data_IF_989946319351
#
_entry.id   IF_989946319351
#
_cell.length_a   1.000
_cell.length_b   1.000
_cell.length_c   1.000
_cell.angle_alpha   90.00
_cell.angle_beta   90.00
_cell.angle_gamma   90.00
#
_symmetry.space_group_name_H-M   'P 1'
#
loop_
_entity.id
_entity.type
_entity.pdbx_description
1 polymer ?
#
# COMPACT_ATOMS: atom_id res chain seq x y z
N UNK A 1 -25.03 43.23 -29.63
CA UNK A 1 -26.22 43.24 -29.60
C UNK A 1 -27.37 42.22 -29.57
N UNK A 2 -27.50 42.79 -28.74
CA UNK A 2 -28.71 42.23 -27.59
C UNK A 2 -29.95 41.70 -28.65
N UNK A 3 -30.67 40.27 -28.10
CA UNK A 3 -31.97 39.84 -27.97
C UNK A 3 -32.12 38.86 -27.09
N UNK A 4 -33.14 39.56 -26.37
CA UNK A 4 -33.67 38.59 -24.88
C UNK A 4 -34.83 37.93 -25.97
N UNK A 5 -35.26 36.53 -25.39
CA UNK A 5 -36.52 36.00 -25.51
C UNK A 5 -36.74 36.01 -24.37
N UNK A 6 -38.53 36.59 -24.34
CA UNK A 6 -39.43 35.99 -23.33
C UNK A 6 -40.42 35.53 -23.61
N UNK A 7 -41.22 34.17 -22.83
CA UNK A 7 -41.86 33.66 -23.20
C UNK A 7 -43.49 34.16 -23.07
N UNK A 8 -44.18 33.81 -23.94
CA UNK A 8 -45.58 34.58 -24.21
C UNK A 8 -46.30 33.99 -23.15
N UNK A 9 -46.80 34.39 -22.02
CA UNK A 9 -48.69 33.97 -21.35
C UNK A 9 -49.36 33.96 -22.26
N UNK A 10 -50.42 33.31 -22.76
CA UNK A 10 -51.40 33.26 -22.94
C UNK A 10 -52.37 32.92 -21.70
N UNK A 11 -53.25 34.20 -22.08
CA UNK A 11 -54.80 34.65 -20.85
C UNK A 11 -56.05 33.78 -21.97
N UNK A 12 -56.24 33.04 -21.35
CA UNK A 12 -57.32 32.13 -21.61
C UNK A 12 -58.83 32.76 -20.59
N UNK A 13 -59.06 33.86 -20.95
CA UNK A 13 -60.31 34.14 -20.71
C UNK A 13 -61.45 33.61 -20.65
N UNK A 14 -61.87 32.10 -19.99
CA UNK A 14 -63.39 31.57 -19.91
C UNK A 14 -64.23 32.20 -18.67
N UNK A 15 -65.24 32.69 -19.12
CA UNK A 15 -66.42 33.42 -18.30
C UNK A 15 -66.73 31.61 -17.86
N UNK A 16 -66.76 31.33 -16.20
CA UNK A 16 -67.72 30.15 -15.98
C UNK A 16 -68.60 30.72 -15.08
N UNK A 17 -70.17 30.30 -15.54
CA UNK A 17 -71.12 30.58 -14.63
C UNK A 17 -70.95 29.49 -12.97
N UNK A 18 -71.26 29.88 -12.20
CA UNK A 18 -72.04 29.45 -11.06
C UNK A 18 -71.91 28.19 -10.98
N UNK A 19 -71.16 26.98 -10.12
CA UNK A 19 -72.02 25.75 -9.73
C UNK A 19 -71.13 24.64 -9.52
N UNK A 20 -69.88 24.56 -9.03
CA UNK A 20 -68.88 23.76 -9.19
C UNK A 20 -68.54 23.31 -7.41
N UNK A 21 -68.84 22.38 -7.14
CA UNK A 21 -68.65 21.40 -5.94
C UNK A 21 -67.17 21.93 -4.96
N UNK A 22 -67.19 22.31 -3.69
CA UNK A 22 -65.40 22.35 -3.93
C UNK A 22 -64.68 21.47 -3.33
N UNK A 23 -65.35 20.32 -3.80
CA UNK A 23 -64.60 18.33 -3.24
C UNK A 23 -64.11 18.46 -4.74
N UNK A 24 -64.08 19.06 -5.73
CA UNK A 24 -63.41 18.78 -7.35
C UNK A 24 -62.21 19.50 -7.30
N UNK A 25 -61.92 20.52 -6.47
CA UNK A 25 -60.83 21.16 -6.72
C UNK A 25 -59.86 20.85 -5.93
N UNK A 26 -59.97 20.04 -4.97
CA UNK A 26 -58.76 19.42 -3.85
C UNK A 26 -58.67 18.42 -4.25
N UNK A 27 -59.45 17.27 -5.32
CA UNK A 27 -58.80 16.08 -5.43
C UNK A 27 -58.03 16.75 -7.04
N UNK A 28 -58.02 17.62 -7.81
CA UNK A 28 -57.03 17.88 -8.75
C UNK A 28 -55.83 18.31 -8.33
N UNK A 29 -55.96 19.33 -7.10
CA UNK A 29 -54.60 19.71 -6.25
C UNK A 29 -53.74 18.44 -5.59
N UNK A 30 -54.38 17.47 -5.13
CA UNK A 30 -53.93 16.19 -4.51
C UNK A 30 -53.68 15.73 -5.15
N UNK A 31 -53.55 15.48 -6.62
CA UNK A 31 -53.27 14.72 -7.80
C UNK A 31 -51.83 14.97 -8.52
N UNK A 32 -51.85 16.65 -8.77
CA UNK A 32 -51.09 17.10 -8.72
C UNK A 32 -49.37 17.26 -7.93
N UNK A 33 -49.63 17.00 -6.49
CA UNK A 33 -48.51 16.46 -5.43
C UNK A 33 -48.06 15.13 -5.76
N UNK A 34 -48.97 14.29 -5.90
CA UNK A 34 -48.35 12.72 -6.11
C UNK A 34 -47.47 12.67 -7.53
N UNK A 35 -47.81 13.74 -8.62
CA UNK A 35 -46.41 13.61 -9.70
C UNK A 35 -45.36 14.53 -9.44
N UNK A 36 -45.20 15.32 -8.46
CA UNK A 36 -43.78 15.68 -8.73
C UNK A 36 -42.93 14.69 -8.72
N UNK A 37 -42.10 14.91 -9.96
CA UNK A 37 -40.55 13.74 -9.81
C UNK A 37 -39.84 13.87 -8.58
N UNK A 38 -39.69 12.84 -7.99
CA UNK A 38 -38.85 13.01 -6.56
C UNK A 38 -37.33 13.05 -7.39
N UNK A 39 -37.04 14.51 -7.51
CA UNK A 39 -35.54 14.49 -8.38
C UNK A 39 -34.86 13.86 -6.72
N UNK A 40 -34.68 12.81 -6.80
CA UNK A 40 -33.46 11.86 -5.94
C UNK A 40 -32.21 12.63 -6.46
N UNK A 41 -31.77 13.52 -5.74
CA UNK A 41 -29.96 13.67 -5.90
C UNK A 41 -29.32 13.03 -5.90
N UNK A 42 -28.42 12.55 -6.85
CA UNK A 42 -27.42 11.55 -6.47
C UNK A 42 -26.46 12.61 -5.87
N UNK A 43 -26.43 11.56 -4.44
CA UNK A 43 -25.55 12.26 -3.01
C UNK A 43 -24.30 11.88 -3.21
N UNK A 44 -23.54 10.59 -3.32
CA UNK A 44 -22.46 9.65 -3.60
C UNK A 44 -22.39 8.81 -4.32
N UNK A 45 -21.21 8.75 -5.11
CA UNK A 45 -20.07 7.63 -5.60
C UNK A 45 -20.08 6.69 -4.70
N UNK A 46 -20.28 5.45 -5.11
CA UNK A 46 -19.71 4.32 -4.36
C UNK A 46 -19.40 3.13 -5.86
N UNK A 47 -17.53 3.23 -4.85
CA UNK A 47 -16.81 2.26 -6.00
C UNK A 47 -17.13 0.65 -5.15
N UNK A 48 -17.45 -0.19 -5.87
CA UNK A 48 -17.26 -1.74 -4.88
C UNK A 48 -16.09 -1.92 -5.40
N UNK A 49 -15.62 -3.02 -3.72
CA UNK A 49 -14.40 -3.40 -4.28
C UNK A 49 -14.52 -5.01 -4.02
N UNK A 50 -15.76 -5.69 -4.65
CA UNK A 50 -16.04 -7.16 -4.47
C UNK A 50 -15.59 -7.57 -6.35
N UNK A 51 -16.48 -8.48 -6.48
CA UNK A 51 -16.31 -9.12 -7.52
C UNK A 51 -16.57 -8.72 -8.67
N UNK A 52 -17.47 -7.63 -8.48
CA UNK A 52 -18.04 -6.95 -9.48
C UNK A 52 -17.18 -5.84 -10.19
N UNK A 53 -16.18 -5.43 -9.18
CA UNK A 53 -15.20 -4.11 -9.82
C UNK A 53 -14.66 -4.88 -11.03
N UNK A 54 -14.40 -4.29 -12.40
CA UNK A 54 -13.57 -4.58 -13.36
C UNK A 54 -12.27 -4.33 -13.37
N UNK A 55 -11.15 -3.23 -12.39
CA UNK A 55 -10.16 -2.80 -12.09
C UNK A 55 -10.37 -2.18 -10.86
N UNK A 56 -9.82 -3.26 -9.98
CA UNK A 56 -9.43 -3.56 -8.81
C UNK A 56 -8.48 -1.95 -8.16
N UNK A 57 -7.42 -2.22 -9.14
CA UNK A 57 -6.06 -0.90 -8.86
C UNK A 57 -6.12 0.03 -9.28
N UNK A 58 -6.90 0.04 -10.43
CA UNK A 58 -7.53 1.80 -10.67
C UNK A 58 -8.40 2.36 -9.86
N UNK A 59 -9.68 1.36 -9.23
CA UNK A 59 -10.00 2.21 -8.37
C UNK A 59 -9.29 2.59 -6.63
N UNK A 60 -8.35 1.70 -6.55
CA UNK A 60 -7.27 2.76 -5.60
C UNK A 60 -6.99 4.17 -6.67
N UNK A 61 -6.56 4.14 -7.65
CA UNK A 61 -5.68 5.30 -8.30
C UNK A 61 -7.07 6.36 -8.28
N UNK A 62 -8.41 6.30 -8.14
CA UNK A 62 -9.70 7.18 -7.91
C UNK A 62 -9.84 7.49 -6.94
N UNK A 63 -9.84 6.51 -5.72
CA UNK A 63 -9.71 7.01 -4.48
C UNK A 63 -8.11 8.05 -4.15
N UNK A 64 -7.07 7.56 -4.35
CA UNK A 64 -6.32 8.81 -4.86
C UNK A 64 -6.19 10.54 -5.39
N UNK A 65 -6.97 9.99 -6.03
CA UNK A 65 -6.76 11.20 -7.34
C UNK A 65 -7.96 12.09 -6.28
N UNK A 66 -8.65 11.58 -6.13
CA UNK A 66 -10.11 12.32 -5.12
C UNK A 66 -9.75 12.97 -3.85
N UNK A 67 -8.62 12.28 -3.18
CA UNK A 67 -7.70 12.77 -2.24
C UNK A 67 -7.37 14.01 -2.29
N UNK A 68 -6.30 14.12 -3.87
CA UNK A 68 -5.21 14.92 -4.03
C UNK A 68 -6.18 16.01 -4.71
N UNK A 69 -7.42 16.04 -5.13
CA UNK A 69 -8.70 16.80 -5.48
C UNK A 69 -9.02 17.49 -4.08
N UNK A 70 -8.62 17.30 -3.05
CA UNK A 70 -8.63 18.00 -1.90
C UNK A 70 -9.99 17.27 -0.98
N UNK A 71 -10.73 16.73 -1.81
CA UNK A 71 -11.97 15.96 -0.87
C UNK A 71 -11.86 14.59 -0.31
N UNK A 72 -12.66 14.10 0.36
CA UNK A 72 -12.68 13.10 1.21
C UNK A 72 -13.06 11.76 0.56
N UNK A 73 -12.75 10.71 1.14
CA UNK A 73 -13.42 9.57 0.77
C UNK A 73 -13.48 8.33 2.12
N UNK A 74 -14.80 7.93 2.10
CA UNK A 74 -14.85 6.93 3.24
C UNK A 74 -14.83 5.80 2.65
N UNK A 75 -13.64 4.84 3.06
CA UNK A 75 -13.04 3.77 3.17
C UNK A 75 -13.73 2.75 4.03
N UNK A 76 -14.98 1.83 3.14
CA UNK A 76 -15.47 1.25 3.72
C UNK A 76 -15.62 -0.38 3.65
N UNK A 77 -14.78 -0.58 5.55
CA UNK A 77 -14.00 -2.20 5.78
C UNK A 77 -15.19 -3.39 5.89
N UNK A 78 -14.77 -4.19 4.91
CA UNK A 78 -15.23 -5.15 5.01
C UNK A 78 -16.56 -5.20 4.68
N UNK A 79 -17.01 -3.71 3.66
CA UNK A 79 -18.47 -3.83 2.83
C UNK A 79 -17.90 -4.07 1.71
N UNK A 80 -18.86 -4.87 0.95
CA UNK A 80 -18.70 -5.84 -0.49
C UNK A 80 -17.04 -5.13 -0.85
N UNK A 81 -16.12 -5.70 -0.24
CA UNK A 81 -14.72 -6.29 -0.70
C UNK A 81 -13.72 -4.87 0.36
N UNK A 82 -14.71 -3.89 0.95
CA UNK A 82 -13.53 -2.87 1.29
C UNK A 82 -13.93 -1.73 0.26
N UNK A 83 -15.19 -1.46 0.00
CA UNK A 83 -15.21 -0.56 -1.53
C UNK A 83 -14.68 1.35 -0.55
N UNK A 84 -14.72 1.94 -1.37
CA UNK A 84 -14.85 3.46 -1.31
C UNK A 84 -16.07 4.34 -1.93
N UNK A 85 -16.62 5.49 -1.08
CA UNK A 85 -17.21 6.19 -0.69
C UNK A 85 -17.25 7.51 -1.26
N UNK A 86 -17.27 8.56 -1.89
CA UNK A 86 -17.25 9.69 -1.36
C UNK A 86 -18.73 10.63 -2.14
N UNK A 87 -18.51 11.44 -1.87
CA UNK A 87 -19.91 12.71 -2.11
C UNK A 87 -19.89 12.75 -3.68
N UNK A 88 -20.67 12.70 -4.74
CA UNK A 88 -21.09 13.18 -5.57
C UNK A 88 -20.83 14.06 -6.14
N UNK A 89 -19.79 14.45 -7.32
CA UNK A 89 -19.65 15.17 -8.15
C UNK A 89 -19.20 14.65 -9.64
N UNK A 90 -19.67 15.32 -10.96
CA UNK A 90 -19.38 14.86 -12.07
C UNK A 90 -18.13 14.58 -12.58
N UNK A 91 -17.08 15.23 -12.37
CA UNK A 91 -15.40 14.90 -12.63
C UNK A 91 -15.19 13.88 -11.61
N UNK A 92 -15.71 13.48 -10.82
CA UNK A 92 -15.28 12.13 -9.98
C UNK A 92 -16.06 10.95 -11.44
N UNK A 93 -17.40 11.30 -11.62
CA UNK A 93 -17.79 9.83 -12.09
C UNK A 93 -17.15 10.04 -13.66
N UNK A 94 -16.77 11.28 -13.81
CA UNK A 94 -16.40 10.72 -15.13
C UNK A 94 -14.40 10.40 -15.06
N UNK A 95 -14.05 10.61 -14.24
CA UNK A 95 -12.15 10.26 -14.10
C UNK A 95 -12.74 8.79 -13.91
N UNK A 96 -14.09 8.12 -12.90
CA UNK A 96 -14.14 6.26 -13.01
C UNK A 96 -14.09 6.03 -14.05
N UNK A 97 -14.96 6.79 -15.41
CA UNK A 97 -15.08 6.38 -16.38
C UNK A 97 -13.97 6.16 -17.59
N UNK A 98 -13.61 7.39 -17.27
CA UNK A 98 -12.36 7.59 -17.63
C UNK A 98 -11.39 5.84 -17.71
N UNK A 99 -10.76 6.01 -16.60
CA UNK A 99 -10.27 5.08 -15.69
C UNK A 99 -10.55 3.57 -15.99
N UNK A 100 -12.45 3.33 -16.46
CA UNK A 100 -12.94 2.04 -16.74
C UNK A 100 -13.62 1.18 -15.34
N UNK A 101 -13.02 2.00 -14.66
CA UNK A 101 -13.43 1.27 -13.09
C UNK A 101 -15.20 0.83 -13.09
N UNK A 102 -15.87 -0.01 -12.49
CA UNK A 102 -16.87 -0.13 -11.65
C UNK A 102 -17.06 0.64 -10.89
N UNK A 103 -18.48 1.82 -10.70
CA UNK A 103 -18.62 2.58 -9.90
C UNK A 103 -20.67 2.57 -9.83
N UNK A 104 -21.22 3.36 -8.84
CA UNK A 104 -22.58 3.25 -8.56
C UNK A 104 -22.77 5.03 -8.27
N UNK A 105 -23.47 5.15 -8.90
CA UNK A 105 -24.22 6.43 -8.36
C UNK A 105 -25.06 6.32 -7.57
N UNK A 106 -25.69 7.03 -6.40
CA UNK A 106 -26.25 6.39 -5.05
C UNK A 106 -27.13 7.85 -4.49
N UNK A 107 -28.50 8.04 -4.74
CA UNK A 107 -28.91 8.63 -3.52
C UNK A 107 -28.99 8.94 -2.20
N UNK A 108 -29.32 9.67 -1.17
CA UNK A 108 -28.85 9.67 -0.39
C UNK A 108 -29.60 8.91 0.78
N UNK A 109 -30.89 8.64 0.41
CA UNK A 109 -30.77 7.47 1.37
C UNK A 109 -30.63 6.14 1.22
N UNK A 110 -30.28 5.58 -0.30
CA UNK A 110 -29.38 4.28 0.20
C UNK A 110 -27.77 4.74 0.67
N UNK A 111 -27.11 5.50 0.62
CA UNK A 111 -25.98 6.35 1.29
C UNK A 111 -26.34 5.82 2.86
N UNK A 112 -27.68 6.52 3.44
CA UNK A 112 -27.62 6.26 4.66
C UNK A 112 -28.33 4.61 5.28
N UNK A 113 -28.54 4.15 4.10
CA UNK A 113 -28.97 2.71 4.38
C UNK A 113 -27.30 1.81 5.00
N UNK A 114 -27.05 2.02 3.89
CA UNK A 114 -25.30 1.43 3.68
C UNK A 114 -24.66 1.81 4.94
N UNK A 115 -24.32 3.13 5.81
CA UNK A 115 -23.97 3.76 6.61
C UNK A 115 -24.48 2.87 8.03
N UNK A 116 -25.66 2.64 7.75
CA UNK A 116 -26.43 2.25 9.23
C UNK A 116 -26.43 0.49 9.03
N UNK A 117 -26.10 -0.17 7.56
CA UNK A 117 -25.57 -1.57 7.87
C UNK A 117 -24.56 -1.69 8.67
N UNK A 118 -23.53 -0.74 7.82
CA UNK A 118 -22.13 -0.68 8.68
C UNK A 118 -21.68 -0.75 10.42
N UNK A 119 -22.54 0.30 10.71
CA UNK A 119 -22.93 0.87 11.79
C UNK A 119 -23.34 -0.03 12.72
N UNK A 120 -24.04 -0.80 12.32
CA UNK A 120 -24.82 -2.38 12.93
C UNK A 120 -23.69 -2.88 14.00
N UNK A 121 -23.56 -3.21 15.31
CA UNK A 121 -22.92 -3.87 16.40
C UNK A 121 -23.20 -5.17 15.65
N UNK A 122 -23.77 -6.37 15.44
CA UNK A 122 -23.74 -7.11 14.99
C UNK A 122 -22.60 -8.10 13.84
N UNK A 123 -22.46 -6.55 13.10
CA UNK A 123 -22.05 -7.31 11.80
C UNK A 123 -20.18 -6.43 11.86
N UNK A 124 -18.83 -7.49 11.61
CA UNK A 124 -17.65 -6.84 10.90
C UNK A 124 -17.63 -6.29 10.59
N UNK A 125 -18.21 -4.67 10.12
CA UNK A 125 -18.28 -3.64 9.37
C UNK A 125 -17.53 -2.32 10.04
N UNK A 126 -17.07 -1.41 9.50
CA UNK A 126 -17.01 -0.41 10.02
C UNK A 126 -16.53 0.91 8.57
N UNK A 127 -16.18 2.23 8.61
CA UNK A 127 -15.87 2.86 7.89
C UNK A 127 -14.37 3.54 8.52
N UNK A 128 -13.72 3.86 7.44
CA UNK A 128 -12.60 4.76 8.13
C UNK A 128 -12.47 6.03 6.72
N UNK A 129 -12.55 7.19 7.35
CA UNK A 129 -12.45 8.59 6.60
C UNK A 129 -11.03 8.45 6.37
N UNK A 130 -10.56 9.18 4.58
CA UNK A 130 -9.40 9.08 4.19
C UNK A 130 -9.64 10.53 4.07
N UNK A 131 -8.08 11.46 4.24
CA UNK A 131 -8.40 13.14 4.25
C UNK A 131 -7.67 13.91 3.33
N UNK A 132 -6.39 13.00 2.99
CA UNK A 132 -5.41 13.54 2.36
C UNK A 132 -4.83 12.49 1.63
N UNK A 133 -4.45 12.97 0.50
CA UNK A 133 -3.18 12.16 -0.14
C UNK A 133 -1.81 11.92 0.76
N UNK A 134 -1.32 11.13 0.58
CA UNK A 134 -0.06 10.86 1.04
C UNK A 134 1.03 11.47 0.11
N UNK A 135 2.36 11.93 0.46
CA UNK A 135 3.39 12.29 -0.09
C UNK A 135 4.02 11.08 -0.17
N UNK A 136 4.23 10.17 -1.29
CA UNK A 136 4.96 9.27 -1.08
C UNK A 136 6.46 8.94 -2.03
N UNK A 137 7.04 8.13 -1.24
CA UNK A 137 8.59 8.13 -1.82
C UNK A 137 8.71 6.67 -1.92
N UNK A 138 9.83 6.35 -2.92
CA UNK A 138 9.84 4.66 -3.25
C UNK A 138 12.00 5.09 -3.27
N UNK A 139 12.45 4.09 -2.34
CA UNK A 139 13.69 4.24 -2.60
C UNK A 139 14.42 3.10 -3.21
N UNK A 140 14.86 3.90 -4.12
CA UNK A 140 15.73 2.82 -4.91
C UNK A 140 17.02 4.19 -5.87
N UNK A 141 17.82 3.39 -6.44
CA UNK A 141 18.99 4.14 -7.15
C UNK A 141 18.60 4.62 -8.44
N UNK A 142 18.67 5.68 -8.65
CA UNK A 142 18.33 6.77 -9.98
C UNK A 142 18.97 6.48 -10.92
N UNK A 143 20.02 5.56 -10.96
CA UNK A 143 20.82 5.61 -12.11
C UNK A 143 20.32 3.96 -12.57
N UNK A 144 19.67 3.37 -12.25
CA UNK A 144 19.11 2.19 -12.67
C UNK A 144 17.69 2.16 -13.29
N UNK A 145 17.66 1.61 -14.31
CA UNK A 145 16.21 1.25 -15.02
C UNK A 145 15.20 0.73 -13.93
N UNK A 146 14.95 1.75 -12.79
CA UNK A 146 14.28 1.66 -11.54
C UNK A 146 12.63 1.06 -11.54
N UNK A 147 12.33 1.21 -13.31
CA UNK A 147 10.94 1.32 -13.54
C UNK A 147 10.92 -0.19 -14.07
N UNK A 148 11.60 -1.61 -13.78
CA UNK A 148 11.24 -2.43 -14.77
C UNK A 148 10.90 -3.22 -13.86
N UNK A 149 11.00 -3.20 -12.68
CA UNK A 149 11.36 -4.45 -11.54
C UNK A 149 10.72 -4.42 -10.44
N UNK A 150 10.33 -3.18 -9.91
CA UNK A 150 9.81 -3.14 -8.26
C UNK A 150 8.21 -3.06 -8.78
N UNK A 151 8.01 -3.97 -8.15
CA UNK A 151 6.16 -4.19 -7.70
C UNK A 151 5.56 -3.46 -7.27
N UNK A 152 6.15 -2.35 -6.53
CA UNK A 152 5.41 -0.85 -5.99
C UNK A 152 5.31 0.04 -7.31
N UNK A 153 6.26 0.23 -8.17
CA UNK A 153 6.53 0.87 -8.89
C UNK A 153 5.52 0.54 -10.20
N UNK A 154 6.03 -0.21 -10.48
CA UNK A 154 4.53 -0.99 -11.32
C UNK A 154 2.90 -0.90 -11.08
N UNK A 155 2.91 -0.90 -9.69
CA UNK A 155 1.33 -0.95 -9.13
C UNK A 155 1.21 0.59 -9.29
N UNK A 156 2.08 1.73 -8.83
CA UNK A 156 1.84 3.01 -8.41
C UNK A 156 1.95 3.94 -10.17
N UNK A 157 2.56 3.30 -11.06
CA UNK A 157 2.11 3.89 -12.18
C UNK A 157 1.02 3.49 -12.92
N UNK A 158 0.23 2.33 -12.78
CA UNK A 158 -1.06 1.65 -13.56
C UNK A 158 -2.37 1.93 -12.73
N UNK A 159 -2.10 2.46 -11.16
CA UNK A 159 -3.20 3.10 -10.86
C UNK A 159 -2.97 4.83 -10.74
N UNK A 160 -1.75 5.22 -11.80
CA UNK A 160 -1.92 6.91 -11.89
C UNK A 160 -1.60 6.94 -10.48
N UNK A 161 -0.77 6.91 -9.33
CA UNK A 161 -0.76 7.56 -8.34
C UNK A 161 0.55 8.00 -8.46
N UNK A 162 1.05 9.40 -7.74
CA UNK A 162 2.29 10.15 -7.98
C UNK A 162 3.24 9.35 -7.14
N UNK A 163 4.49 9.11 -7.48
CA UNK A 163 5.55 9.28 -6.07
C UNK A 163 7.04 9.83 -6.49
N UNK A 164 7.79 10.39 -5.96
CA UNK A 164 9.15 10.22 -5.97
C UNK A 164 10.20 9.51 -5.50
N UNK A 165 11.14 9.39 -6.48
CA UNK A 165 12.58 8.71 -5.75
C UNK A 165 13.28 9.61 -5.10
N UNK A 166 14.04 8.22 -4.31
CA UNK A 166 14.40 9.07 -3.56
C UNK A 166 15.52 7.96 -3.13
N UNK A 167 17.10 8.53 -2.56
CA UNK A 167 17.69 7.56 -2.37
C UNK A 167 19.00 7.96 -1.10
N UNK A 168 20.05 6.92 -0.74
CA UNK A 168 21.38 7.40 0.33
C UNK A 168 21.45 8.77 0.20
N UNK A 169 21.20 9.51 -1.05
CA UNK A 169 21.78 11.10 -0.60
C UNK A 169 20.90 12.07 0.10
N UNK A 170 19.45 11.97 -0.46
CA UNK A 170 18.44 12.33 0.03
C UNK A 170 18.23 12.16 1.76
N UNK A 171 17.94 10.61 1.30
CA UNK A 171 17.67 10.42 3.09
C UNK A 171 18.97 10.93 4.10
N UNK A 172 19.80 10.86 3.71
CA UNK A 172 21.47 11.62 4.23
C UNK A 172 21.39 13.13 4.14
N UNK A 173 20.75 13.39 3.37
CA UNK A 173 20.19 15.12 3.25
C UNK A 173 19.10 15.41 4.06
N UNK A 174 18.28 14.38 4.91
CA UNK A 174 17.07 15.13 5.73
C UNK A 174 15.54 14.63 5.06
N UNK A 175 15.49 14.82 3.63
CA UNK A 175 13.95 14.44 2.91
C UNK A 175 13.02 13.83 3.44
N UNK A 176 13.56 12.40 3.44
CA UNK A 176 12.31 11.80 4.64
C UNK A 176 11.08 12.81 5.45
N UNK A 177 11.51 13.80 6.10
CA UNK A 177 10.40 14.66 6.04
C UNK A 177 9.41 15.38 5.57
N UNK A 178 9.82 15.03 3.77
CA UNK A 178 8.66 15.52 2.91
C UNK A 178 7.88 14.51 2.94
N UNK A 179 7.76 13.76 3.17
CA UNK A 179 7.14 12.32 2.89
C UNK A 179 6.68 11.48 4.16
N UNK A 180 5.19 11.21 3.69
CA UNK A 180 3.80 10.47 4.35
C UNK A 180 4.46 8.99 4.40
N UNK A 181 5.19 8.20 3.16
CA UNK A 181 4.97 6.93 3.40
C UNK A 181 5.99 6.77 2.01
N UNK A 182 7.41 5.84 3.09
CA UNK A 182 8.42 5.26 1.90
C UNK A 182 8.34 3.71 1.56
N UNK A 183 8.33 3.40 0.66
CA UNK A 183 8.64 1.96 0.32
C UNK A 183 10.08 1.97 0.18
N UNK A 184 10.58 0.52 0.44
CA UNK A 184 11.68 -0.11 0.10
C UNK A 184 11.21 -1.71 -0.22
N UNK A 185 12.09 -1.68 -1.32
CA UNK A 185 12.28 -3.25 -2.17
C UNK A 185 13.41 -4.14 -1.71
N UNK A 186 14.03 -4.44 -2.91
CA UNK A 186 14.87 -5.06 -3.11
C UNK A 186 16.71 -4.79 -2.32
N UNK A 187 16.45 -3.30 -1.90
CA UNK A 187 17.61 -2.97 -1.79
C UNK A 187 18.30 -3.54 -0.43
N UNK A 188 19.83 -3.96 -0.40
CA UNK A 188 20.54 -4.27 0.64
C UNK A 188 21.04 -2.82 1.51
N UNK A 189 20.56 -3.33 2.72
CA UNK A 189 21.89 -1.98 4.14
C UNK A 189 22.29 -2.70 4.87
N UNK A 190 22.80 -4.03 4.23
CA UNK A 190 23.73 -4.28 5.31
C UNK A 190 25.34 -3.78 4.30
N UNK A 191 25.05 -3.65 3.14
CA UNK A 191 26.71 -3.38 2.08
C UNK A 191 27.14 -3.96 1.73
N UNK A 192 26.44 -5.43 1.92
CA UNK A 192 27.35 -6.49 1.09
C UNK A 192 26.53 -6.34 -0.55
N UNK A 193 26.31 -5.67 -0.96
CA UNK A 193 25.63 -5.15 -2.12
C UNK A 193 24.57 -6.30 -2.53
N UNK A 194 23.45 -6.52 -2.05
CA UNK A 194 22.80 -7.51 -2.60
C UNK A 194 23.03 -8.91 -2.59
N UNK A 195 24.62 -9.17 -2.26
CA UNK A 195 25.20 -10.84 -1.96
C UNK A 195 24.95 -11.75 -3.42
N UNK A 196 23.93 -11.13 -3.81
CA UNK A 196 23.36 -12.32 -5.37
C UNK A 196 24.32 -11.61 -6.68
N UNK A 197 24.42 -10.08 -6.49
CA UNK A 197 24.84 -9.55 -7.82
C UNK A 197 26.37 -10.43 -8.40
N UNK A 198 27.15 -10.29 -7.25
CA UNK A 198 28.05 -10.79 -7.73
C UNK A 198 28.42 -12.01 -8.28
N UNK A 199 27.32 -13.05 -8.57
CA UNK A 199 27.09 -14.28 -9.19
C UNK A 199 26.35 -14.53 -10.14
N UNK A 200 25.21 -13.50 -10.59
CA UNK A 200 24.61 -13.50 -11.82
C UNK A 200 25.52 -13.29 -12.93
N UNK A 201 26.83 -13.16 -13.24
CA UNK A 201 27.49 -13.02 -14.41
C UNK A 201 27.66 -11.36 -14.93
N UNK A 202 27.07 -10.63 -14.12
CA UNK A 202 26.80 -9.03 -13.88
C UNK A 202 27.85 -8.30 -13.35
N UNK A 203 29.17 -8.31 -13.37
CA UNK A 203 30.39 -8.21 -13.08
C UNK A 203 30.38 -6.47 -13.56
N UNK A 204 30.33 -6.29 -14.26
CA UNK A 204 30.23 -5.07 -14.83
C UNK A 204 29.69 -3.90 -14.07
N UNK A 205 27.58 -4.24 -13.88
CA UNK A 205 26.78 -3.93 -13.38
C UNK A 205 27.03 -3.87 -11.67
N UNK A 206 27.81 -4.48 -11.47
CA UNK A 206 28.19 -4.87 -9.73
C UNK A 206 29.22 -4.03 -9.54
N UNK A 207 30.48 -3.51 -10.34
CA UNK A 207 31.52 -3.00 -10.16
C UNK A 207 30.82 -1.16 -10.50
N UNK A 208 30.10 -0.99 -11.16
CA UNK A 208 29.01 0.25 -11.38
C UNK A 208 28.73 0.72 -10.17
N UNK A 209 27.89 0.00 -9.39
CA UNK A 209 26.82 0.01 -7.93
C UNK A 209 27.76 0.33 -6.84
N UNK A 210 28.74 -0.50 -6.97
CA UNK A 210 29.76 -0.32 -5.75
C UNK A 210 30.43 0.95 -5.73
N UNK A 211 31.18 1.51 -7.35
CA UNK A 211 31.93 2.19 -7.37
C UNK A 211 30.71 3.64 -6.72
N UNK A 212 29.47 3.73 -7.16
CA UNK A 212 28.42 4.77 -7.39
C UNK A 212 28.30 4.65 -5.19
N UNK A 213 27.87 3.89 -4.93
CA UNK A 213 27.78 3.75 -2.96
C UNK A 213 29.08 4.06 -2.65
N UNK A 214 30.16 3.51 -3.02
CA UNK A 214 31.38 4.13 -2.37
C UNK A 214 31.68 5.60 -2.53
N UNK A 215 31.30 6.04 -3.76
CA UNK A 215 31.27 7.67 -4.30
C UNK A 215 30.38 8.21 -3.31
N UNK A 216 29.14 7.83 -2.97
CA UNK A 216 28.07 8.71 -2.34
C UNK A 216 28.48 8.54 -0.45
N UNK A 217 29.04 7.55 -0.33
CA UNK A 217 29.74 7.18 1.09
C UNK A 217 30.64 8.23 1.33
N UNK A 218 31.71 8.22 0.50
CA UNK A 218 32.52 9.19 0.36
C UNK A 218 32.55 10.82 1.02
N UNK A 219 31.35 11.00 -0.40
CA UNK A 219 30.44 12.41 -0.07
C UNK A 219 30.15 13.03 1.17
N UNK A 220 29.32 12.06 1.96
CA UNK A 220 29.06 12.02 3.33
C UNK A 220 30.05 11.49 4.54
N UNK A 221 31.36 11.88 3.93
CA UNK A 221 31.90 11.28 5.07
C UNK A 221 32.37 10.19 5.93
N UNK A 222 31.74 9.02 5.15
CA UNK A 222 32.16 7.38 5.33
C UNK A 222 32.96 7.19 4.89
N UNK A 223 33.85 6.27 5.33
CA UNK A 223 34.35 5.63 5.14
C UNK A 223 34.22 4.33 4.38
N UNK A 224 33.27 3.12 4.86
CA UNK A 224 32.48 2.02 4.27
C UNK A 224 30.74 2.21 4.03
N UNK A 225 30.43 1.58 2.88
CA UNK A 225 29.40 1.96 2.95
C UNK A 225 28.43 1.08 3.45
N UNK A 226 28.77 0.54 4.49
CA UNK A 226 28.21 -0.27 5.16
C UNK A 226 27.73 0.65 6.30
N UNK A 227 28.74 1.55 6.84
CA UNK A 227 28.32 2.78 7.93
C UNK A 227 27.28 3.33 7.43
N UNK A 228 27.80 3.80 6.11
CA UNK A 228 26.34 4.59 5.13
C UNK A 228 25.19 4.29 5.43
N UNK A 229 25.28 2.84 4.89
CA UNK A 229 23.76 2.14 5.05
C UNK A 229 22.61 1.96 6.30
N UNK A 230 23.86 1.97 7.54
CA UNK A 230 23.72 2.10 8.38
C UNK A 230 22.73 3.06 9.07
N UNK A 231 23.52 3.97 8.75
CA UNK A 231 23.09 5.60 9.12
C UNK A 231 21.68 6.07 8.25
N UNK A 232 21.97 5.58 7.16
CA UNK A 232 20.64 5.34 5.93
C UNK A 232 19.15 4.51 6.34
N UNK A 233 19.48 3.14 7.15
CA UNK A 233 18.64 2.40 8.14
C UNK A 233 18.43 3.33 9.75
N UNK A 234 18.95 3.76 10.27
CA UNK A 234 18.41 4.13 10.96
C UNK A 234 17.81 5.66 10.96
N UNK A 235 18.38 6.20 10.24
CA UNK A 235 17.33 7.39 9.85
C UNK A 235 16.22 7.29 9.03
N UNK A 236 15.80 6.36 8.52
CA UNK A 236 14.33 5.36 8.10
C UNK A 236 13.51 5.07 9.19
N UNK A 237 14.36 4.31 10.29
CA UNK A 237 13.79 4.10 11.63
C UNK A 237 13.17 5.16 12.26
N UNK A 238 14.23 6.50 12.52
CA UNK A 238 13.89 7.46 12.99
C UNK A 238 12.51 8.41 12.43
N UNK A 239 12.83 8.34 11.07
CA UNK A 239 11.49 8.67 10.25
C UNK A 239 9.96 7.96 11.17
N UNK A 240 10.27 6.56 11.17
CA UNK A 240 8.74 5.85 11.62
C UNK A 240 8.75 6.22 12.99
N UNK A 241 9.79 6.28 13.75
CA UNK A 241 9.64 6.69 15.35
C UNK A 241 8.77 8.12 15.54
N UNK A 242 9.00 9.06 14.65
CA UNK A 242 8.43 10.32 14.20
C UNK A 242 7.17 10.28 13.38
N UNK A 243 6.44 9.44 13.06
CA UNK A 243 5.25 9.27 12.60
C UNK A 243 4.93 9.07 10.89
N UNK A 244 6.19 8.12 10.72
CA UNK A 244 5.93 8.12 9.14
C UNK A 244 5.69 6.83 8.76
N UNK A 245 5.35 6.53 7.58
CA UNK A 245 4.91 5.09 7.30
C UNK A 245 5.87 4.33 6.50
N UNK A 246 6.19 3.36 6.69
CA UNK A 246 7.46 1.92 6.05
C UNK A 246 6.39 0.94 5.52
N UNK A 247 6.77 0.81 4.08
CA UNK A 247 6.89 -0.93 3.95
C UNK A 247 7.80 -0.70 2.22
N UNK A 248 8.32 -2.45 3.33
CA UNK A 248 8.88 -3.06 2.72
C UNK A 248 8.65 -4.40 2.10
N UNK A 249 9.58 -4.88 0.76
CA UNK A 249 9.43 -6.08 0.38
C UNK A 249 10.51 -6.58 -0.25
N UNK A 250 10.71 -7.84 -0.22
CA UNK A 250 11.70 -8.54 -0.53
C UNK A 250 12.79 -8.36 0.08
N UNK A 251 14.37 -8.20 0.04
CA UNK A 251 15.41 -7.85 0.85
C UNK A 251 15.14 -7.11 1.27
N UNK A 252 14.56 -5.86 0.71
CA UNK A 252 14.35 -4.63 1.42
C UNK A 252 14.18 -4.56 3.10
N UNK A 253 13.18 -6.00 3.27
CA UNK A 253 12.97 -6.27 4.53
C UNK A 253 13.54 -6.60 6.04
N UNK A 254 14.52 -7.97 5.48
CA UNK A 254 15.16 -8.54 6.36
C UNK A 254 16.66 -7.79 6.53
N UNK A 255 17.26 -7.04 5.23
CA UNK A 255 18.38 -6.71 4.94
C UNK A 255 18.05 -5.49 6.09
N UNK A 256 17.94 -4.47 6.34
CA UNK A 256 16.80 -3.65 6.88
C UNK A 256 17.19 -3.76 8.48
N UNK A 257 16.58 -4.76 9.13
CA UNK A 257 16.68 -5.22 10.23
C UNK A 257 18.30 -5.38 10.91
N UNK A 258 18.27 -6.20 9.97
CA UNK A 258 20.04 -6.92 9.69
C UNK A 258 20.90 -5.82 10.08
N UNK A 259 20.79 -4.87 9.41
CA UNK A 259 21.79 -3.58 9.80
C UNK A 259 21.50 -2.77 10.31
N UNK A 260 20.41 -2.57 11.46
CA UNK A 260 20.35 -1.81 12.44
C UNK A 260 20.38 -3.23 13.86
N UNK A 261 20.68 -4.43 13.57
CA UNK A 261 21.26 -4.84 14.68
C UNK A 261 22.73 -5.24 14.63
N UNK A 262 23.43 -4.84 13.70
CA UNK A 262 24.83 -5.13 13.46
C UNK A 262 25.47 -3.59 13.66
N UNK A 263 24.67 -2.63 13.99
CA UNK A 263 25.27 -1.49 14.57
C UNK A 263 26.71 -1.33 14.93
N UNK A 264 26.50 -2.34 16.06
CA UNK A 264 28.15 -2.29 16.92
C UNK A 264 29.21 -3.31 16.69
N UNK A 265 29.02 -4.13 15.49
CA UNK A 265 30.00 -4.86 14.78
C UNK A 265 30.21 -4.97 13.46
N UNK A 266 31.02 -5.60 12.62
CA UNK A 266 31.01 -5.60 10.52
C UNK A 266 30.81 -7.00 10.64
N UNK A 267 29.71 -7.31 10.14
CA UNK A 267 29.22 -8.62 9.15
C UNK A 267 29.51 -8.71 7.61
N UNK A 268 30.65 -7.18 6.97
CA UNK A 268 30.55 -7.72 5.79
C UNK A 268 32.23 -8.28 5.44
N UNK A 269 31.53 -9.42 4.91
CA UNK A 269 33.13 -9.73 4.62
C UNK A 269 34.35 -9.08 3.40
N UNK A 270 35.56 -9.67 3.63
CA UNK A 270 36.33 -8.97 2.44
C UNK A 270 36.29 -8.58 1.59
N UNK A 271 35.76 -9.16 0.81
CA UNK A 271 35.32 -9.32 -0.95
C UNK A 271 34.25 -8.14 -1.26
N UNK A 272 33.83 -7.84 -0.18
CA UNK A 272 33.35 -6.60 -0.49
C UNK A 272 33.63 -5.07 0.44
N UNK A 273 34.44 -5.21 1.23
CA UNK A 273 34.90 -3.27 1.57
C UNK A 273 36.22 -3.76 2.01
N UNK A 274 37.24 -4.59 1.34
CA UNK A 274 38.59 -4.96 1.98
C UNK A 274 39.04 -5.66 3.02
N UNK A 275 38.15 -5.80 3.94
CA UNK A 275 38.59 -6.05 5.87
C UNK A 275 37.65 -7.23 6.12
N UNK A 276 37.88 -7.95 6.77
CA UNK A 276 36.60 -9.20 7.00
C UNK A 276 36.31 -8.97 8.18
N UNK A 277 34.66 -9.75 7.95
CA UNK A 277 33.76 -9.72 8.99
C UNK A 277 34.43 -10.21 10.32
N UNK A 278 33.64 -9.59 11.58
CA UNK A 278 33.94 -10.00 13.36
C UNK A 278 33.43 -10.89 12.93
N UNK A 279 34.67 -12.53 13.34
CA UNK A 279 34.49 -13.34 14.05
C UNK A 279 33.59 -13.23 15.37
N UNK A 280 33.22 -12.34 15.56
CA UNK A 280 32.26 -12.27 17.14
C UNK A 280 31.00 -11.44 16.77
N UNK A 281 30.52 -11.27 15.48
CA UNK A 281 30.00 -10.45 14.91
C UNK A 281 27.85 -10.85 15.48
N UNK A 282 28.07 -12.66 15.16
CA UNK A 282 26.81 -13.00 16.10
C UNK A 282 26.50 -12.37 17.30
N UNK A 283 27.13 -12.68 18.23
CA UNK A 283 27.20 -12.34 19.61
C UNK A 283 27.23 -10.87 20.06
N UNK A 284 27.69 -9.81 19.39
CA UNK A 284 27.52 -8.36 19.00
C UNK A 284 26.17 -7.69 18.67
N UNK A 285 25.10 -8.51 18.06
CA UNK A 285 24.05 -8.22 17.61
C UNK A 285 23.10 -7.41 18.34
N UNK A 286 22.64 -6.23 18.64
CA UNK A 286 21.60 -5.59 18.99
C UNK A 286 20.37 -5.67 18.85
N UNK A 287 19.24 -6.87 18.65
CA UNK A 287 18.10 -6.61 18.36
C UNK A 287 16.84 -6.21 19.26
N UNK A 288 17.23 -4.96 20.22
CA UNK A 288 16.51 -3.70 20.54
C UNK A 288 16.57 -2.60 19.38
N UNK A 289 17.73 -2.57 18.42
CA UNK A 289 17.38 -1.74 17.35
C UNK A 289 16.32 -2.16 16.26
N UNK A 290 16.24 -3.75 16.05
CA UNK A 290 15.07 -3.55 14.64
C UNK A 290 13.96 -3.69 14.87
N UNK A 291 12.99 -3.52 14.03
CA UNK A 291 11.90 -3.49 13.69
C UNK A 291 10.90 -4.49 14.24
N UNK A 292 11.10 -5.66 13.73
CA UNK A 292 10.77 -6.74 13.38
C UNK A 292 11.23 -8.22 14.05
N UNK A 293 12.54 -8.32 13.52
CA UNK A 293 12.82 -9.57 13.95
C UNK A 293 13.97 -9.41 14.95
N UNK A 294 14.14 -10.75 15.58
CA UNK A 294 15.15 -10.68 16.86
C UNK A 294 15.66 -12.19 16.57
N UNK A 295 16.71 -12.53 17.59
CA UNK A 295 17.74 -14.09 17.44
C UNK A 295 17.73 -14.43 16.58
N UNK A 296 17.69 -13.70 15.29
CA UNK A 296 18.48 -14.20 13.77
C UNK A 296 19.65 -14.29 13.58
N UNK A 297 20.15 -15.58 12.98
CA UNK A 297 21.96 -16.02 12.94
C UNK A 297 22.08 -15.52 11.42
N UNK A 298 23.00 -14.14 11.69
CA UNK A 298 23.57 -13.67 10.29
C UNK A 298 24.38 -14.66 9.56
N UNK A 299 24.10 -14.38 8.57
CA UNK A 299 25.41 -15.20 7.36
C UNK A 299 26.24 -14.39 6.84
N UNK A 300 27.26 -14.24 7.56
CA UNK A 300 28.43 -13.40 6.64
C UNK A 300 29.53 -14.13 5.64
N UNK A 301 28.84 -15.54 5.37
CA UNK A 301 29.51 -16.41 3.91
C UNK A 301 28.96 -15.35 2.74
N UNK A 302 30.19 -14.67 2.07
CA UNK A 302 30.23 -13.94 0.97
C UNK A 302 29.73 -14.80 -0.26
N UNK A 303 29.48 -16.28 -0.47
CA UNK A 303 28.81 -16.77 -1.60
C UNK A 303 27.68 -17.34 -1.14
N UNK A 304 26.94 -17.39 -0.14
CA UNK A 304 25.78 -17.65 0.44
C UNK A 304 24.96 -16.59 -0.44
N UNK A 305 23.66 -16.68 -0.54
CA UNK A 305 22.47 -16.17 -1.38
C UNK A 305 21.54 -15.53 -0.02
N UNK A 306 21.69 -15.59 1.33
CA UNK A 306 20.99 -15.32 2.60
C UNK A 306 21.55 -14.59 3.00
N UNK A 307 20.88 -13.54 3.52
CA UNK A 307 21.29 -12.60 4.64
C UNK A 307 21.60 -13.14 6.52
N UNK A 308 20.31 -13.68 6.38
CA UNK A 308 20.38 -14.46 7.65
C UNK A 308 19.22 -15.60 7.51
N UNK A 309 19.14 -16.09 8.93
CA UNK A 309 17.66 -17.09 8.76
C UNK A 309 16.42 -16.71 9.70
N UNK A 310 16.05 -15.18 8.79
CA UNK A 310 15.03 -14.80 9.00
C UNK A 310 14.12 -14.69 7.62
N UNK A 311 14.74 -14.83 6.75
CA UNK A 311 14.10 -15.54 4.90
C UNK A 311 14.15 -17.33 5.02
N UNK A 312 13.01 -17.80 5.32
CA UNK A 312 13.03 -19.45 4.94
C UNK A 312 12.78 -19.56 3.65
N UNK A 313 12.36 -18.57 2.60
CA UNK A 313 11.89 -18.96 0.98
C UNK A 313 12.96 -20.11 0.39
N UNK A 314 14.19 -19.86 0.66
CA UNK A 314 15.06 -20.68 -0.27
C UNK A 314 15.14 -22.55 0.06
N UNK A 315 14.95 -22.58 1.03
CA UNK A 315 14.56 -24.06 2.12
C UNK A 315 12.95 -24.81 1.70
N UNK A 316 12.35 -23.89 0.67
CA UNK A 316 11.45 -24.19 0.97
C UNK A 316 11.14 -25.14 -0.56
N UNK A 317 10.61 -26.44 -0.40
CA UNK A 317 10.56 -27.25 -1.41
C UNK A 317 8.53 -27.19 -1.83
N UNK A 318 8.00 -26.48 -2.09
CA UNK A 318 6.94 -26.29 -2.54
C UNK A 318 6.91 -25.81 -3.97
N UNK A 319 5.70 -26.57 -4.60
CA UNK A 319 5.51 -26.30 -6.24
C UNK A 319 4.53 -25.03 -6.05
N UNK A 320 4.89 -23.88 -7.82
CA UNK A 320 4.39 -22.48 -7.26
C UNK A 320 2.43 -23.01 -7.43
N UNK A 321 2.18 -24.08 -7.69
CA UNK A 321 0.81 -24.25 -7.67
C UNK A 321 -0.08 -24.72 -6.31
N UNK A 322 0.91 -24.81 -5.52
CA UNK A 322 0.62 -24.79 -3.59
C UNK A 322 1.01 -23.78 -3.04
N UNK A 323 1.77 -22.77 -3.93
CA UNK A 323 2.20 -21.71 -2.59
C UNK A 323 1.21 -20.81 -2.81
N UNK A 324 0.63 -20.68 -1.64
CA UNK A 324 -0.24 -19.98 -1.11
C UNK A 324 -0.61 -19.53 0.52
N UNK A 325 -0.59 -18.08 0.38
CA UNK A 325 -1.26 -17.83 2.13
C UNK A 325 -2.24 -17.20 1.96
N UNK A 326 -2.99 -17.36 3.42
CA UNK A 326 -4.20 -16.77 3.68
C UNK A 326 -3.84 -15.52 4.53
N UNK A 327 -4.80 -14.60 4.24
CA UNK A 327 -5.17 -13.54 5.09
C UNK A 327 -5.87 -13.59 6.54
N UNK A 328 -5.44 -12.90 7.80
CA UNK A 328 -6.16 -13.39 8.86
C UNK A 328 -7.82 -12.22 8.53
N UNK A 329 -8.64 -12.68 9.05
CA UNK A 329 -9.91 -12.32 9.41
C UNK A 329 -9.85 -10.96 10.38
N UNK A 330 -9.07 -9.88 10.58
CA UNK A 330 -9.71 -8.39 11.67
C UNK A 330 -10.46 -8.45 11.72
N UNK A 331 -10.85 -7.38 12.79
CA UNK A 331 -12.30 -6.82 13.70
C UNK A 331 -11.81 -5.67 12.76
N UNK A 332 -12.56 -5.35 11.72
CA UNK A 332 -12.92 -4.17 11.52
C UNK A 332 -12.98 -2.56 12.53
N UNK A 333 -14.22 -3.45 13.93
CA UNK A 333 -14.10 -2.26 14.74
C UNK A 333 -13.42 -2.19 15.55
N UNK A 334 -12.64 -3.35 16.09
CA UNK A 334 -11.20 -3.54 17.06
C UNK A 334 -10.14 -3.05 16.48
N UNK A 335 -9.75 -4.23 15.10
CA UNK A 335 -8.53 -3.67 14.89
C UNK A 335 -8.49 -3.30 13.27
N UNK A 336 -8.98 -2.12 13.24
CA UNK A 336 -8.94 -0.88 12.46
C UNK A 336 -7.67 -1.05 11.52
N UNK A 337 -6.89 -1.07 12.40
CA UNK A 337 -5.50 -0.99 11.19
C UNK A 337 -4.93 -2.45 10.58
N UNK A 338 -5.16 -3.51 11.12
CA UNK A 338 -4.71 -4.90 10.15
C UNK A 338 -6.37 -4.71 9.35
N UNK A 339 -7.21 -4.81 9.47
CA UNK A 339 -8.49 -4.60 8.69
C UNK A 339 -8.25 -3.60 7.24
N UNK A 340 -7.87 -2.46 7.42
CA UNK A 340 -7.59 -1.81 6.31
C UNK A 340 -6.19 -2.59 5.32
N UNK A 341 -5.21 -3.15 6.21
CA UNK A 341 -4.06 -3.26 5.37
C UNK A 341 -4.00 -5.05 4.63
N UNK A 342 -5.27 -5.58 5.23
CA UNK A 342 -5.83 -6.73 4.83
C UNK A 342 -7.22 -7.23 3.98
N UNK A 343 -7.64 -5.47 3.47
CA UNK A 343 -8.87 -5.14 3.08
C UNK A 343 -8.62 -6.17 1.55
N UNK A 344 -9.45 -7.23 1.19
CA UNK A 344 -9.21 -7.96 0.11
C UNK A 344 -10.80 -8.33 -0.66
N UNK A 345 -10.87 -8.83 -1.82
CA UNK A 345 -11.87 -9.49 -2.44
C UNK A 345 -11.45 -11.29 -2.29
N UNK A 346 -9.95 -11.65 -1.87
CA UNK A 346 -9.34 -12.48 -1.89
C UNK A 346 -9.06 -12.68 -0.27
N UNK A 347 -9.16 -14.16 0.27
CA UNK A 347 -8.56 -14.51 1.25
C UNK A 347 -7.54 -14.98 1.55
N UNK A 348 -7.60 -15.76 -0.22
CA UNK A 348 -6.04 -17.11 -0.20
C UNK A 348 -5.69 -15.72 -1.35
N UNK A 349 -4.58 -15.80 -0.54
CA UNK A 349 -3.43 -15.35 -2.00
C UNK A 349 -2.15 -15.86 -2.54
N UNK A 350 -1.82 -15.83 -4.04
CA UNK A 350 -1.03 -16.82 -4.96
C UNK A 350 0.40 -16.47 -4.01
N UNK A 351 1.24 -17.13 -3.68
CA UNK A 351 2.70 -17.05 -3.00
C UNK A 351 3.01 -16.68 -4.51
N UNK A 352 4.78 -16.07 -3.94
CA UNK A 352 5.40 -15.29 -5.23
C UNK A 352 6.78 -15.31 -4.29
N UNK A 353 7.89 -15.19 -4.84
CA UNK A 353 8.88 -15.41 -4.43
C UNK A 353 9.70 -14.09 -4.83
N UNK A 354 11.11 -14.09 -3.98
CA UNK A 354 12.29 -12.95 -3.80
C UNK A 354 13.70 -13.34 -3.25
N UNK A 355 13.57 -12.06 -2.96
CA UNK A 355 15.36 -12.59 -2.31
C UNK A 355 14.81 -12.92 -0.74
N UNK A 356 13.82 -12.04 -0.34
CA UNK A 356 12.70 -12.35 0.77
C UNK A 356 11.82 -12.77 0.60
N UNK A 357 11.15 -13.89 0.47
CA UNK A 357 10.30 -14.77 0.37
C UNK A 357 9.32 -14.75 1.49
N UNK A 358 9.75 -15.46 2.80
CA UNK A 358 8.57 -15.80 3.58
C UNK A 358 9.97 -15.77 5.36
N UNK A 359 9.10 -15.26 6.02
CA UNK A 359 9.70 -14.91 7.11
C UNK A 359 9.45 -16.12 8.36
N UNK A 360 10.88 -16.20 8.69
CA UNK A 360 10.59 -17.34 9.91
C UNK A 360 9.71 -16.48 11.33
N UNK A 361 8.34 -17.60 11.61
CA UNK A 361 7.56 -16.73 12.56
C UNK A 361 8.87 -16.70 13.77
N UNK A 362 9.76 -17.89 14.34
CA UNK A 362 10.59 -17.96 15.22
C UNK A 362 11.09 -16.76 15.74
N UNK A 363 11.70 -15.79 14.79
CA UNK A 363 12.12 -14.83 14.57
C UNK A 363 11.79 -13.54 14.67
N UNK A 364 9.95 -13.62 14.68
CA UNK A 364 9.54 -12.29 15.40
C UNK A 364 9.37 -12.27 16.28
N UNK A 365 9.55 -10.84 16.47
CA UNK A 365 9.64 -10.09 17.68
C UNK A 365 8.19 -10.12 18.67
N UNK A 366 7.91 -10.27 19.91
CA UNK A 366 6.35 -9.88 20.57
C UNK A 366 6.34 -8.75 20.19
N UNK A 367 4.74 -8.97 19.49
CA UNK A 367 3.82 -7.91 19.53
C UNK A 367 4.23 -7.44 17.94
N UNK A 368 4.61 -7.92 17.21
CA UNK A 368 4.61 -8.29 15.59
C UNK A 368 3.49 -9.07 15.49
N UNK A 369 2.06 -8.46 14.67
CA UNK A 369 0.98 -8.85 14.21
C UNK A 369 1.50 -9.48 12.44
N UNK A 370 1.05 -10.60 12.64
CA UNK A 370 1.23 -11.69 11.29
C UNK A 370 -0.34 -11.20 10.53
N UNK A 371 -0.45 -10.80 9.44
CA UNK A 371 -1.56 -10.41 8.79
C UNK A 371 -1.70 -11.86 7.65
N UNK A 372 -0.70 -12.14 7.25
CA UNK A 372 -0.69 -13.15 6.27
C UNK A 372 -0.01 -14.13 6.54
N UNK A 373 0.02 -15.72 6.59
CA UNK A 373 0.59 -16.65 7.13
C UNK A 373 0.43 -17.78 5.98
N UNK A 374 1.30 -18.88 5.97
CA UNK A 374 1.09 -20.03 5.64
C UNK A 374 1.57 -20.83 6.44
N UNK A 375 0.64 -21.19 7.30
CA UNK A 375 0.60 -22.17 8.54
C UNK A 375 1.20 -23.71 8.10
N UNK A 376 0.93 -24.64 7.40
CA UNK A 376 1.57 -25.53 7.09
C UNK A 376 3.49 -25.82 7.11
N UNK A 377 4.07 -24.19 6.82
CA UNK A 377 5.06 -24.17 6.76
C UNK A 377 5.83 -23.19 7.82
N UNK A 378 4.95 -22.93 8.96
CA UNK A 378 5.68 -21.80 10.16
C UNK A 378 6.07 -20.88 9.52
N UNK A 379 5.42 -20.30 8.50
CA UNK A 379 6.06 -18.98 7.80
C UNK A 379 5.10 -18.06 7.58
N UNK A 380 5.40 -16.39 7.52
CA UNK A 380 4.80 -15.68 7.57
C UNK A 380 5.16 -15.05 6.42
N UNK A 381 4.14 -13.99 5.79
CA UNK A 381 3.96 -13.68 4.41
C UNK A 381 3.82 -11.86 4.31
N UNK A 382 2.88 -11.74 5.12
CA UNK A 382 2.71 -10.23 5.62
C UNK A 382 2.72 -9.90 7.16
N UNK A 383 3.21 -9.04 7.41
CA UNK A 383 3.49 -8.65 8.21
C UNK A 383 3.42 -7.38 9.03
N UNK A 384 2.99 -6.32 10.27
CA UNK A 384 3.12 -5.17 10.67
C UNK A 384 3.67 -4.80 12.10
N UNK A 385 3.68 -3.85 11.99
CA UNK A 385 3.51 -3.25 13.37
C UNK A 385 4.13 -2.09 13.83
N UNK A 386 3.82 -1.64 15.13
CA UNK A 386 4.35 0.01 15.12
C UNK A 386 5.64 0.17 15.62
N UNK A 387 6.15 1.56 15.72
CA UNK A 387 7.43 1.99 16.32
C UNK A 387 7.35 3.51 16.34
N UNK A 388 7.17 4.11 17.52
CA UNK A 388 7.33 5.24 18.20
C UNK A 388 5.74 5.64 17.44
N UNK A 389 5.68 6.67 17.00
CA UNK A 389 4.23 7.58 16.23
C UNK A 389 4.06 6.67 15.01
N UNK A 390 4.76 5.98 14.41
CA UNK A 390 4.64 5.29 13.23
C UNK A 390 4.55 4.13 13.15
N UNK A 391 4.55 3.37 11.82
CA UNK A 391 4.24 1.92 11.64
C UNK A 391 4.67 1.49 10.27
N UNK A 392 5.22 0.32 10.77
CA UNK A 392 5.58 -0.37 9.37
C UNK A 392 5.04 -1.76 8.84
N UNK A 393 5.38 -2.29 7.91
CA UNK A 393 4.19 -3.38 6.88
C UNK A 393 5.39 -4.14 6.26
N UNK A 394 6.01 -5.49 6.41
CA UNK A 394 6.29 -5.74 5.77
C UNK A 394 6.15 -7.22 4.45
N UNK A 395 6.16 -7.10 3.55
CA UNK A 395 6.14 -7.95 2.66
C UNK A 395 6.76 -8.85 2.10
N UNK A 396 6.59 -10.32 2.39
CA UNK A 396 7.89 -11.40 1.63
C UNK A 396 7.12 -11.74 0.32
N UNK A 397 8.36 -11.57 -0.54
CA UNK A 397 8.19 -11.70 -1.59
C UNK A 397 8.45 -10.66 -2.75
N UNK A 398 8.57 -10.73 -3.88
CA UNK A 398 9.26 -9.73 -4.99
C UNK A 398 8.14 -9.01 -5.97
N UNK A 399 7.38 -9.87 -6.67
CA UNK A 399 6.47 -9.63 -7.67
C UNK A 399 5.01 -10.27 -7.29
N UNK A 400 3.98 -9.87 -6.91
CA UNK A 400 2.79 -10.59 -6.78
C UNK A 400 1.77 -11.55 -7.84
N UNK A 401 2.42 -10.89 -9.18
CA UNK A 401 2.36 -11.87 -10.15
C UNK A 401 3.25 -12.90 -10.92
N UNK A 402 4.31 -11.98 -10.62
CA UNK A 402 5.88 -13.40 -10.94
C UNK A 402 6.03 -13.96 -9.81
N UNK A 403 5.83 -15.20 -10.65
CA UNK A 403 6.38 -16.24 -8.67
C UNK A 403 7.59 -16.43 -9.23
N UNK A 404 8.74 -16.32 -9.86
CA UNK A 404 9.98 -16.31 -9.89
C UNK A 404 10.11 -14.96 -10.74
N UNK A 405 10.79 -14.24 -10.31
CA UNK A 405 11.29 -13.11 -10.93
C UNK A 405 13.09 -13.09 -10.89
N UNK A 406 13.87 -13.01 -12.69
CA UNK A 406 15.02 -13.10 -12.92
C UNK A 406 15.13 -11.55 -13.24
N UNK A 407 16.87 -11.35 -12.97
CA UNK A 407 16.96 -10.16 -13.77
C UNK A 407 16.88 -10.09 -15.16
N UNK A 408 16.47 -9.46 -15.72
CA UNK A 408 16.01 -8.90 -17.12
C UNK A 408 14.82 -9.40 -17.51
N UNK A 409 13.73 -10.16 -17.14
CA UNK A 409 12.41 -10.34 -17.15
C UNK A 409 11.64 -9.45 -17.25
N UNK A 410 10.44 -9.52 -17.84
CA UNK A 410 9.93 -9.02 -18.65
C UNK A 410 8.93 -8.44 -17.76
N UNK A 411 8.83 -6.85 -17.42
CA UNK A 411 7.57 -6.35 -15.60
C UNK A 411 6.63 -7.11 -16.03
N UNK A 412 5.84 -7.04 -14.88
CA UNK A 412 4.43 -7.72 -14.77
C UNK A 412 3.42 -6.34 -15.73
N UNK A 413 2.53 -6.92 -16.72
CA UNK A 413 1.82 -6.13 -16.73
C UNK A 413 0.35 -6.21 -16.64
N UNK A 414 -0.15 -5.25 -15.63
CA UNK A 414 -0.80 -5.60 -14.65
C UNK A 414 -2.39 -5.11 -15.40
N UNK A 415 -2.27 -5.01 -16.68
CA UNK A 415 -3.47 -5.00 -17.93
C UNK A 415 -3.80 -5.95 -17.77
N UNK A 416 -3.12 -6.94 -17.69
CA UNK A 416 -3.50 -8.80 -17.50
C UNK A 416 -3.96 -9.09 -15.98
N UNK A 417 -3.82 -8.46 -15.07
CA UNK A 417 -3.88 -8.57 -13.63
C UNK A 417 -4.53 -7.79 -13.13
N UNK A 418 -5.41 -6.81 -13.14
CA UNK A 418 -6.39 -5.55 -13.02
C UNK A 418 -7.16 -6.05 -11.44
N UNK A 419 -7.64 -6.88 -11.27
CA UNK A 419 -7.76 -7.51 -10.12
C UNK A 419 -7.42 -8.36 -9.00
N UNK A 420 -5.49 -8.25 -9.27
CA UNK A 420 -4.49 -8.98 -8.68
C UNK A 420 -4.70 -8.55 -6.84
N UNK A 421 -5.10 -9.17 -6.29
CA UNK A 421 -5.37 -9.88 -4.65
C UNK A 421 -4.03 -9.24 -3.88
N UNK A 422 -2.46 -9.83 -4.42
CA UNK A 422 -1.59 -9.30 -4.25
C UNK A 422 -1.15 -8.21 -4.31
N UNK A 423 -1.36 -7.45 -5.63
CA UNK A 423 -1.07 -6.26 -5.39
C UNK A 423 -1.85 -5.34 -5.13
N UNK A 424 -3.03 -5.22 -4.56
CA UNK A 424 -3.98 -4.87 -3.90
C UNK A 424 -3.73 -4.59 -2.92
N UNK A 425 -2.47 -5.86 -1.73
CA UNK A 425 -2.33 -5.50 -0.53
C UNK A 425 -0.97 -4.20 -0.66
N UNK A 426 -0.58 -4.06 -1.70
CA UNK A 426 0.03 -2.92 -1.57
C UNK A 426 -0.38 -1.45 -1.57
N UNK A 427 -1.41 -1.86 -2.49
CA UNK A 427 -2.34 -0.45 -2.27
C UNK A 427 -2.76 -0.02 -0.72
N UNK A 428 -3.32 -0.80 -0.51
CA UNK A 428 -3.71 -0.67 0.86
C UNK A 428 -2.58 0.02 1.73
N UNK A 429 -1.85 -0.16 1.81
CA UNK A 429 -0.45 0.46 2.54
C UNK A 429 -0.57 1.74 2.02
N UNK A 430 -0.46 2.39 1.00
CA UNK A 430 -0.47 3.25 0.08
C UNK A 430 -0.86 4.23 0.31
N UNK A 431 -2.93 3.78 0.20
CA UNK A 431 -3.72 4.49 1.35
C UNK A 431 -3.91 4.96 2.79
N UNK A 432 -3.35 3.82 3.29
CA UNK A 432 -3.38 3.81 4.75
C UNK A 432 -2.83 5.04 5.30
N UNK A 433 -1.71 5.80 5.33
CA UNK A 433 -1.40 7.15 5.67
C UNK A 433 -2.74 7.88 5.58
N UNK A 434 -3.67 8.22 4.82
CA UNK A 434 -4.34 9.33 4.42
C UNK A 434 -5.33 8.78 5.22
N UNK A 435 -5.63 7.52 6.47
CA UNK A 435 -6.88 7.43 6.97
C UNK A 435 -6.89 8.32 8.40
N UNK A 436 -7.51 9.03 8.82
CA UNK A 436 -8.17 9.66 10.05
C UNK A 436 -7.96 8.56 11.01
N UNK A 437 -6.84 8.88 12.01
CA UNK A 437 -6.71 8.15 13.53
C UNK A 437 -7.98 7.82 14.26
N UNK A 438 -8.53 6.75 14.20
CA UNK A 438 -10.05 6.30 14.93
C UNK A 438 -9.72 6.50 16.39
N UNK A 439 -10.26 6.63 17.15
CA UNK A 439 -10.27 7.00 18.75
C UNK A 439 -10.95 5.70 18.70
N UNK A 440 -10.27 5.02 19.85
CA UNK A 440 -11.03 3.33 20.11
C UNK A 440 -12.42 3.97 20.44
N UNK A 441 -13.33 3.19 20.31
CA UNK A 441 -14.67 3.25 21.01
C UNK A 441 -14.27 2.33 22.95
N UNK A 442 -14.20 3.13 23.49
CA UNK A 442 -14.22 2.85 24.70
C UNK A 442 -15.70 2.58 25.59
#
# INVERSE_FOLDING_TARGET
>A
MTKYLLPFAFFVRHSFSDGGSPARLKLVSLFLILFLPLFTRAASILIPMDDTQKDHLKSYGVAFWVLTAGKEVDWLLNYRGGSFMTNYEKRIENECRIRGITYEVIADAKTAEILNEIGDPSVNMDFVKLEKAPKIAVYAPKNRFVDVDDAVIIVLKYAEIPFDVIYDDEILKGDLVKYDWLHLHHEDFTGQYSKTMRRAGNQLSFAEDKKIQEATARMHGFQKVSKMKLTVARLIRDYCAGGGFLFAMCSGADSFDIALAAGNTDICDAAYDGDSADPAAQSKLDFSQTLAFQNFQVDVNPFSHRFSDIDVGRNRHISPSEDFFTLFDFSAKWDVVPSMLTQDHDRVIKGFRGLATAFNISKLKPGVTIMGEMKSNNEARYIHGEYGKGQWTFYGGHDPEGYLHNNGDTPTDLSLHPNSPGYRLILNNVLFPAARRKKLKT
#
